data_IF_857529776860
#
_entry.id   IF_857529776860
#
_cell.length_a   1.000
_cell.length_b   1.000
_cell.length_c   1.000
_cell.angle_alpha   90.00
_cell.angle_beta   90.00
_cell.angle_gamma   90.00
#
_symmetry.space_group_name_H-M   'P 1'
#
loop_
_entity.id
_entity.type
_entity.pdbx_description
1 polymer ?
#
# COMPACT_ATOMS: atom_id res chain seq x y z
N UNK A 1 5.47 46.81 -29.00
CA UNK A 1 5.28 48.03 -30.14
C UNK A 1 6.19 47.58 -31.27
N UNK A 2 5.64 46.12 -31.94
CA UNK A 2 5.49 45.89 -33.38
C UNK A 2 5.25 45.61 -34.38
N UNK A 3 3.24 45.76 -34.20
CA UNK A 3 2.41 45.29 -34.86
C UNK A 3 1.69 46.75 -35.90
N UNK A 4 2.28 47.87 -35.34
CA UNK A 4 1.67 49.31 -36.18
C UNK A 4 2.71 49.24 -37.70
N UNK A 5 3.99 48.62 -36.98
CA UNK A 5 5.15 49.13 -38.31
C UNK A 5 5.34 48.18 -39.01
N UNK A 6 5.28 46.88 -38.60
CA UNK A 6 5.24 45.41 -39.66
C UNK A 6 3.89 45.04 -40.33
N UNK A 7 3.12 45.74 -40.13
CA UNK A 7 1.75 45.24 -40.35
C UNK A 7 1.54 45.91 -41.69
N UNK A 8 1.78 47.51 -41.58
CA UNK A 8 1.99 48.35 -42.85
C UNK A 8 3.19 48.01 -43.95
N UNK A 9 4.67 47.47 -43.28
CA UNK A 9 5.09 47.09 -44.42
C UNK A 9 4.69 45.91 -45.04
N UNK A 10 4.16 44.99 -44.21
CA UNK A 10 3.97 43.68 -44.92
C UNK A 10 2.32 43.79 -46.08
N UNK A 11 1.47 44.69 -45.60
CA UNK A 11 0.20 44.89 -46.61
C UNK A 11 0.89 45.75 -48.10
N UNK A 12 1.97 46.54 -47.67
CA UNK A 12 2.32 46.91 -49.13
C UNK A 12 3.39 46.09 -49.80
N UNK A 13 4.18 45.04 -49.37
CA UNK A 13 5.09 44.42 -49.42
C UNK A 13 3.78 42.99 -50.87
N UNK A 14 2.48 43.19 -50.35
CA UNK A 14 1.56 42.28 -50.78
C UNK A 14 0.33 42.87 -51.94
N UNK A 15 0.45 44.11 -52.02
CA UNK A 15 -0.55 45.07 -52.75
C UNK A 15 -0.57 44.75 -54.31
N UNK A 16 0.10 44.04 -54.55
CA UNK A 16 0.26 43.36 -56.20
C UNK A 16 0.52 42.53 -56.43
N UNK A 17 0.63 41.47 -55.20
CA UNK A 17 0.75 39.58 -55.49
C UNK A 17 -0.60 39.28 -55.27
N UNK A 18 -0.84 38.43 -56.39
CA UNK A 18 -2.34 37.90 -56.46
C UNK A 18 -1.91 36.65 -55.30
N UNK A 19 -2.93 36.37 -54.51
CA UNK A 19 -2.82 35.45 -53.69
C UNK A 19 -2.75 34.17 -54.19
N UNK A 20 -2.16 33.22 -54.16
CA UNK A 20 -1.86 32.28 -54.44
C UNK A 20 -2.68 31.39 -53.55
N UNK A 21 -3.51 30.53 -53.74
CA UNK A 21 -4.30 29.36 -52.67
C UNK A 21 -3.53 28.26 -52.82
N UNK A 22 -2.77 27.91 -51.71
CA UNK A 22 -2.30 26.74 -50.91
C UNK A 22 -2.89 26.24 -51.89
N UNK A 23 -1.91 24.85 -52.66
CA UNK A 23 -2.34 23.60 -53.16
C UNK A 23 -2.11 22.51 -52.30
N UNK A 24 -2.95 22.15 -51.59
CA UNK A 24 -3.08 20.87 -50.81
C UNK A 24 -1.72 19.23 -51.54
N UNK A 25 -0.86 19.38 -50.76
CA UNK A 25 -0.30 18.42 -50.83
C UNK A 25 -0.53 16.60 -51.18
N UNK A 26 -0.37 16.25 -51.78
CA UNK A 26 -0.91 14.69 -51.85
C UNK A 26 -0.50 13.96 -50.54
N UNK A 27 0.25 14.26 -50.06
CA UNK A 27 0.96 13.43 -48.70
C UNK A 27 0.18 14.31 -47.45
N UNK A 28 -0.72 14.43 -47.79
CA UNK A 28 -1.39 15.51 -46.25
C UNK A 28 -3.12 14.59 -46.18
N UNK A 29 -3.46 14.04 -44.88
CA UNK A 29 -4.48 13.55 -44.55
C UNK A 29 -5.08 14.55 -43.16
N UNK A 30 -6.60 14.67 -43.37
CA UNK A 30 -7.73 15.36 -42.70
C UNK A 30 -8.06 14.36 -41.41
N UNK A 31 -7.28 14.32 -40.10
CA UNK A 31 -7.99 13.07 -39.18
C UNK A 31 -9.05 14.30 -38.03
N UNK A 32 -9.38 13.60 -37.37
CA UNK A 32 -10.25 14.02 -35.89
C UNK A 32 -9.14 14.55 -35.41
N UNK A 33 -9.57 15.65 -34.26
CA UNK A 33 -8.50 16.40 -33.69
C UNK A 33 -9.71 17.28 -32.33
N UNK A 34 -8.50 17.09 -31.23
CA UNK A 34 -9.12 17.95 -29.92
C UNK A 34 -9.95 18.96 -30.19
N UNK A 35 -10.58 18.98 -30.09
CA UNK A 35 -11.93 20.46 -30.42
C UNK A 35 -11.99 20.92 -28.58
N UNK A 36 -10.99 22.53 -28.72
CA UNK A 36 -10.90 23.64 -28.04
C UNK A 36 -12.35 24.59 -28.17
N UNK A 37 -13.10 24.28 -26.29
CA UNK A 37 -14.05 25.06 -26.53
C UNK A 37 -14.26 25.58 -25.27
N UNK A 38 -12.93 25.84 -24.61
CA UNK A 38 -12.63 26.85 -23.69
C UNK A 38 -11.38 27.97 -24.24
N UNK A 39 -11.75 29.55 -24.21
CA UNK A 39 -11.37 30.40 -24.84
C UNK A 39 -9.74 30.30 -24.15
N UNK A 40 -8.97 30.35 -24.98
CA UNK A 40 -7.74 30.39 -24.87
C UNK A 40 -6.56 31.28 -24.89
N UNK A 41 -7.11 32.66 -25.30
CA UNK A 41 -6.44 33.87 -25.72
C UNK A 41 -6.87 34.87 -26.95
N UNK A 42 -6.11 35.80 -26.86
CA UNK A 42 -6.85 37.15 -27.56
C UNK A 42 -6.57 36.23 -29.22
N UNK A 43 -7.40 36.32 -30.48
CA UNK A 43 -7.21 35.54 -31.63
C UNK A 43 -7.47 34.00 -31.75
N UNK A 44 -8.25 33.10 -30.43
CA UNK A 44 -8.42 32.04 -30.80
C UNK A 44 -10.03 31.85 -31.24
N UNK A 45 -10.49 31.15 -31.90
CA UNK A 45 -11.74 31.20 -32.23
C UNK A 45 -12.30 29.71 -31.89
N UNK A 46 -12.93 30.39 -31.24
CA UNK A 46 -13.82 28.72 -30.85
C UNK A 46 -15.08 28.38 -30.82
N UNK A 47 -15.72 26.97 -31.50
CA UNK A 47 -15.11 25.62 -30.85
C UNK A 47 -13.74 25.16 -32.33
N UNK A 48 -12.45 25.21 -31.81
CA UNK A 48 -11.68 24.79 -32.73
C UNK A 48 -12.30 23.78 -34.09
N UNK A 49 -11.82 23.81 -35.31
CA UNK A 49 -12.13 22.87 -35.77
C UNK A 49 -11.89 21.45 -35.42
N UNK A 50 -13.06 20.28 -35.87
CA UNK A 50 -12.98 19.31 -35.70
C UNK A 50 -12.03 18.16 -36.44
N UNK A 51 -11.34 18.32 -37.01
CA UNK A 51 -10.57 17.83 -38.38
C UNK A 51 -9.26 18.84 -38.15
N UNK A 52 -7.77 17.85 -38.24
CA UNK A 52 -6.84 18.98 -38.52
C UNK A 52 -5.67 18.48 -39.62
N UNK A 53 -4.76 18.77 -40.00
CA UNK A 53 -4.14 18.09 -41.19
C UNK A 53 -2.91 17.37 -40.12
N UNK A 54 -2.72 16.19 -40.94
CA UNK A 54 -1.82 15.58 -40.53
C UNK A 54 -1.28 14.52 -41.87
N UNK A 55 -0.07 13.98 -41.59
CA UNK A 55 0.73 13.11 -42.59
C UNK A 55 0.56 12.01 -42.97
N UNK A 56 0.36 11.46 -44.34
CA UNK A 56 -0.20 10.74 -44.77
C UNK A 56 0.44 9.03 -43.94
N UNK A 57 1.63 9.23 -43.48
CA UNK A 57 2.27 7.98 -42.43
C UNK A 57 1.35 7.80 -41.67
N UNK A 58 0.90 9.54 -40.65
CA UNK A 58 0.13 8.89 -39.69
C UNK A 58 -1.19 8.03 -39.74
N UNK A 59 -1.22 7.38 -38.12
CA UNK A 59 -1.88 6.52 -37.80
C UNK A 59 -2.73 6.79 -36.34
N UNK A 60 -4.10 7.98 -36.37
CA UNK A 60 -4.91 7.95 -35.54
C UNK A 60 -4.89 6.72 -35.35
N UNK A 61 -5.00 6.78 -33.46
CA UNK A 61 -5.13 5.23 -32.83
C UNK A 61 -6.99 5.34 -32.46
N UNK A 62 -7.52 4.29 -32.97
CA UNK A 62 -8.69 3.95 -32.86
C UNK A 62 -9.30 4.52 -31.34
N UNK A 63 -10.72 5.03 -30.98
CA UNK A 63 -11.26 4.47 -29.80
C UNK A 63 -11.46 3.80 -29.67
N UNK A 64 -10.70 2.97 -28.41
CA UNK A 64 -10.91 2.06 -27.78
C UNK A 64 -11.62 2.10 -26.38
N UNK A 65 -13.24 0.94 -26.54
CA UNK A 65 -13.82 0.95 -25.97
C UNK A 65 -13.52 0.66 -24.29
N UNK A 66 -13.42 1.23 -23.28
CA UNK A 66 -12.77 0.77 -22.31
C UNK A 66 -13.75 -0.03 -21.71
N UNK A 67 -12.95 -1.49 -22.13
CA UNK A 67 -13.26 -2.71 -21.31
C UNK A 67 -12.59 -2.80 -20.32
N UNK A 68 -13.33 -3.86 -19.29
CA UNK A 68 -12.12 -3.87 -18.39
C UNK A 68 -11.39 -5.14 -18.52
N UNK A 69 -10.51 -5.66 -18.02
CA UNK A 69 -9.15 -6.75 -19.00
C UNK A 69 -9.05 -7.62 -17.28
N UNK A 70 -9.63 -9.08 -17.12
CA UNK A 70 -8.84 -9.45 -16.44
C UNK A 70 -7.29 -9.86 -16.52
N UNK A 71 -6.31 -9.59 -15.39
CA UNK A 71 -4.70 -9.45 -15.44
C UNK A 71 -4.36 -11.40 -15.50
N UNK A 72 -5.45 -11.97 -15.15
CA UNK A 72 -4.91 -13.60 -14.86
C UNK A 72 -5.05 -14.27 -16.05
N UNK A 73 -6.28 -13.89 -16.80
CA UNK A 73 -6.57 -14.89 -17.95
C UNK A 73 -6.15 -13.72 -19.34
N UNK A 74 -5.86 -12.41 -19.19
CA UNK A 74 -5.92 -11.43 -20.24
C UNK A 74 -6.92 -11.31 -21.38
N UNK A 75 -8.02 -11.44 -20.48
CA UNK A 75 -9.63 -11.64 -21.22
C UNK A 75 -10.11 -10.38 -20.85
N UNK A 76 -11.65 -10.32 -21.51
CA UNK A 76 -12.63 -9.82 -21.14
C UNK A 76 -12.86 -9.96 -19.59
N UNK A 77 -13.10 -9.29 -18.72
CA UNK A 77 -13.29 -8.97 -17.15
C UNK A 77 -14.98 -9.50 -17.40
N UNK A 78 -15.07 -10.71 -16.38
CA UNK A 78 -16.34 -10.87 -16.47
C UNK A 78 -17.15 -10.08 -14.96
N UNK A 79 -18.49 -10.40 -14.60
CA UNK A 79 -19.06 -10.20 -13.48
C UNK A 79 -18.52 -10.95 -12.54
N UNK A 80 -17.94 -12.37 -12.46
CA UNK A 80 -17.34 -12.85 -11.90
C UNK A 80 -15.83 -12.72 -11.48
N UNK A 81 -15.36 -11.97 -12.16
CA UNK A 81 -14.04 -11.44 -11.97
C UNK A 81 -13.31 -10.49 -11.13
N UNK A 82 -12.55 -11.02 -9.83
CA UNK A 82 -12.37 -10.08 -8.81
C UNK A 82 -11.63 -9.02 -8.48
N UNK A 83 -11.65 -7.80 -7.98
CA UNK A 83 -11.36 -6.73 -8.15
C UNK A 83 -9.93 -6.38 -8.69
N UNK A 84 -9.31 -6.82 -7.27
CA UNK A 84 -7.77 -6.84 -7.83
C UNK A 84 -7.48 -7.84 -9.19
N UNK A 85 -8.21 -8.79 -9.42
CA UNK A 85 -8.08 -9.12 -11.28
C UNK A 85 -8.24 -8.04 -12.38
N UNK A 86 -8.76 -7.03 -11.84
CA UNK A 86 -9.80 -6.23 -13.10
C UNK A 86 -8.59 -4.98 -13.56
N UNK A 87 -8.61 -4.51 -14.39
CA UNK A 87 -7.65 -3.67 -15.31
C UNK A 87 -8.71 -2.93 -15.92
N UNK A 88 -8.96 -1.89 -15.41
CA UNK A 88 -9.64 -0.97 -16.23
C UNK A 88 -8.95 0.14 -17.09
N UNK A 89 -8.80 -0.43 -18.62
CA UNK A 89 -7.95 0.50 -19.02
C UNK A 89 -8.27 1.97 -19.42
N UNK A 90 -7.60 3.06 -18.93
CA UNK A 90 -7.38 4.24 -18.78
C UNK A 90 -6.98 5.06 -20.13
N UNK A 91 -7.63 6.08 -20.52
CA UNK A 91 -6.98 6.82 -21.58
C UNK A 91 -7.88 6.53 -22.91
N UNK A 92 -9.05 5.75 -22.73
CA UNK A 92 -10.57 6.28 -23.78
C UNK A 92 -10.88 7.98 -23.81
N UNK A 93 -11.13 8.77 -22.99
CA UNK A 93 -11.96 9.55 -23.15
C UNK A 93 -11.51 10.63 -23.92
N UNK A 94 -12.54 11.59 -24.21
CA UNK A 94 -12.32 12.89 -25.28
C UNK A 94 -10.85 13.15 -25.71
N UNK A 95 -10.04 13.20 -24.88
CA UNK A 95 -8.90 14.06 -24.93
C UNK A 95 -7.41 13.31 -25.25
N UNK A 96 -7.73 12.37 -24.48
CA UNK A 96 -6.26 10.61 -24.34
C UNK A 96 -6.18 10.37 -25.89
N UNK A 97 -7.56 10.17 -26.42
CA UNK A 97 -7.52 9.64 -27.69
C UNK A 97 -6.63 10.66 -29.01
N UNK A 98 -6.37 11.46 -28.85
CA UNK A 98 -5.26 12.43 -29.34
C UNK A 98 -4.19 12.58 -29.19
N UNK A 99 -3.74 11.82 -27.92
CA UNK A 99 -2.57 11.78 -27.04
C UNK A 99 -1.36 10.94 -28.46
N UNK A 100 -0.33 11.59 -28.95
CA UNK A 100 0.67 10.25 -29.71
C UNK A 100 1.23 9.94 -28.80
N UNK A 101 1.07 9.93 -27.64
CA UNK A 101 2.07 8.95 -27.06
C UNK A 101 1.79 7.69 -26.41
N UNK A 102 3.10 6.92 -27.15
CA UNK A 102 2.67 5.27 -26.80
C UNK A 102 2.62 4.74 -25.68
N UNK A 103 2.61 5.29 -24.39
CA UNK A 103 2.76 4.75 -23.09
C UNK A 103 1.60 5.33 -22.40
N UNK A 104 0.65 5.73 -23.08
CA UNK A 104 -0.40 7.08 -22.20
C UNK A 104 -1.81 6.41 -22.98
N UNK A 105 -2.72 5.98 -22.48
CA UNK A 105 -4.01 5.88 -22.91
C UNK A 105 -4.08 4.26 -23.61
N UNK A 106 -4.74 4.07 -24.59
CA UNK A 106 -4.88 2.75 -25.64
C UNK A 106 -3.61 1.87 -26.22
N UNK A 107 -3.16 2.74 -25.43
CA UNK A 107 -1.43 2.17 -26.31
C UNK A 107 -0.26 1.45 -25.05
N UNK A 108 -0.99 2.35 -23.85
CA UNK A 108 -0.33 1.83 -22.34
C UNK A 108 -0.82 0.51 -22.33
N UNK A 109 0.23 -1.02 -23.06
CA UNK A 109 0.17 -2.08 -22.54
C UNK A 109 -1.17 -3.11 -21.70
N UNK A 110 -2.60 -2.38 -21.70
CA UNK A 110 -3.47 -3.37 -21.58
C UNK A 110 -3.86 -4.35 -22.82
N UNK A 111 -2.78 -5.11 -23.34
CA UNK A 111 -2.69 -6.20 -24.51
C UNK A 111 -3.68 -7.27 -23.53
N UNK A 112 -5.41 -7.23 -23.71
CA UNK A 112 -6.21 -7.88 -22.95
C UNK A 112 -7.07 -8.41 -24.33
N UNK A 113 -7.64 -9.75 -24.64
CA UNK A 113 -8.16 -10.12 -25.65
C UNK A 113 -9.72 -9.87 -25.40
N UNK A 114 -10.26 -8.39 -25.86
CA UNK A 114 -11.67 -7.94 -25.76
C UNK A 114 -12.99 -8.73 -26.50
N UNK A 115 -12.35 -9.90 -26.97
CA UNK A 115 -13.53 -10.56 -27.75
C UNK A 115 -13.95 -11.97 -27.24
N UNK A 116 -13.33 -12.37 -25.86
CA UNK A 116 -13.39 -13.51 -25.40
C UNK A 116 -13.49 -13.43 -24.03
N UNK A 117 -14.50 -13.46 -23.43
CA UNK A 117 -14.53 -13.48 -21.99
C UNK A 117 -14.04 -14.23 -21.56
N UNK A 118 -13.12 -13.74 -19.85
CA UNK A 118 -12.73 -14.40 -19.15
C UNK A 118 -12.96 -16.27 -18.74
N UNK A 119 -12.05 -17.23 -18.57
CA UNK A 119 -12.56 -18.15 -18.50
C UNK A 119 -11.78 -18.96 -17.34
N UNK A 120 -10.97 -17.94 -15.98
CA UNK A 120 -10.47 -18.32 -15.11
C UNK A 120 -11.27 -18.21 -13.87
N UNK A 121 -12.05 -17.15 -13.91
CA UNK A 121 -13.11 -16.57 -12.66
C UNK A 121 -14.34 -17.47 -12.83
N UNK A 122 -15.44 -17.96 -11.90
CA UNK A 122 -16.14 -18.30 -11.96
C UNK A 122 -16.93 -17.65 -10.60
N UNK A 123 -18.23 -17.10 -10.81
CA UNK A 123 -18.95 -16.96 -9.48
C UNK A 123 -19.57 -17.94 -8.51
N UNK A 124 -19.17 -19.45 -9.15
CA UNK A 124 -19.29 -20.45 -7.77
C UNK A 124 -18.09 -20.52 -7.31
N UNK A 125 -16.62 -20.30 -7.87
CA UNK A 125 -15.41 -19.87 -6.84
C UNK A 125 -15.55 -19.60 -5.60
N UNK A 126 -14.90 -20.59 -4.72
CA UNK A 126 -14.67 -20.40 -3.70
C UNK A 126 -13.56 -19.38 -3.41
N UNK A 127 -13.71 -18.37 -2.73
CA UNK A 127 -12.91 -17.76 -2.27
C UNK A 127 -12.03 -18.26 -1.07
N UNK A 128 -10.16 -17.69 -1.10
CA UNK A 128 -9.80 -18.11 -0.06
C UNK A 128 -10.18 -18.22 1.31
N UNK A 129 -9.78 -18.44 2.57
CA UNK A 129 -10.22 -18.15 4.16
C UNK A 129 -9.17 -17.75 4.62
N UNK A 130 -9.42 -17.23 5.67
CA UNK A 130 -7.86 -16.37 6.60
C UNK A 130 -8.88 -16.34 7.77
N UNK A 131 -7.98 -16.97 8.96
CA UNK A 131 -8.30 -16.37 10.16
C UNK A 131 -7.36 -15.48 11.34
N UNK A 132 -6.97 -14.42 12.04
CA UNK A 132 -6.47 -13.94 12.45
C UNK A 132 -6.46 -14.23 13.71
N UNK A 133 -5.14 -14.05 14.37
CA UNK A 133 -4.61 -14.48 15.78
C UNK A 133 -3.93 -13.53 16.30
N UNK A 134 -4.21 -12.77 17.36
CA UNK A 134 -3.33 -11.83 17.98
C UNK A 134 -3.10 -12.38 19.80
N UNK A 135 -1.84 -12.51 19.81
CA UNK A 135 -1.77 -13.13 21.35
C UNK A 135 -0.25 -12.77 21.77
N UNK A 136 -0.53 -12.37 23.20
CA UNK A 136 0.96 -12.10 24.25
C UNK A 136 0.59 -13.24 25.23
N UNK A 137 0.11 -14.64 24.98
CA UNK A 137 -0.57 -15.33 25.86
C UNK A 137 -1.77 -15.01 26.30
N UNK A 138 -2.26 -14.04 26.40
CA UNK A 138 -4.21 -13.46 26.09
C UNK A 138 -4.06 -13.53 25.14
N UNK A 139 -5.53 -13.62 24.27
CA UNK A 139 -6.44 -12.93 23.04
C UNK A 139 -6.47 -12.17 23.44
N UNK A 140 -6.02 -11.47 22.18
CA UNK A 140 -6.27 -10.54 21.97
C UNK A 140 -5.93 -8.76 22.90
N UNK A 141 -4.94 -9.52 23.29
CA UNK A 141 -3.90 -8.57 23.68
C UNK A 141 -2.32 -8.31 23.54
N UNK A 142 -1.20 -7.09 23.88
CA UNK A 142 0.17 -6.98 23.34
C UNK A 142 0.25 -6.17 23.97
N UNK A 143 0.81 -6.90 25.03
CA UNK A 143 2.00 -5.83 26.37
C UNK A 143 3.38 -6.22 25.92
N UNK A 144 3.86 -4.91 25.05
CA UNK A 144 5.31 -5.00 24.93
C UNK A 144 5.63 -5.93 23.57
N UNK A 145 5.45 -7.19 23.61
CA UNK A 145 5.44 -8.16 22.25
C UNK A 145 4.12 -8.96 22.22
N UNK A 146 3.75 -9.08 20.62
CA UNK A 146 2.68 -10.13 20.87
C UNK A 146 3.00 -10.89 19.41
N UNK A 147 2.46 -12.02 19.25
CA UNK A 147 2.79 -12.66 18.23
C UNK A 147 1.23 -12.69 17.27
N UNK A 148 1.26 -11.99 16.08
CA UNK A 148 0.60 -11.86 14.82
C UNK A 148 0.69 -13.46 14.19
N UNK A 149 -0.34 -14.02 14.07
CA UNK A 149 -0.29 -15.01 13.08
C UNK A 149 -1.54 -15.51 12.32
N UNK A 150 -1.45 -15.91 11.14
CA UNK A 150 -2.93 -15.99 10.36
C UNK A 150 -3.04 -17.44 10.00
N UNK A 151 -4.07 -17.94 10.23
CA UNK A 151 -4.23 -19.74 8.97
C UNK A 151 -5.18 -19.04 7.99
N UNK A 152 -4.59 -19.59 6.91
CA UNK A 152 -4.48 -19.56 5.52
C UNK A 152 -5.08 -20.82 4.87
N UNK A 153 -6.66 -21.06 4.43
CA UNK A 153 -7.04 -22.18 3.45
C UNK A 153 -7.30 -21.75 2.08
N UNK A 154 -6.56 -22.39 1.18
CA UNK A 154 -7.12 -22.21 -0.11
C UNK A 154 -8.43 -22.59 -0.39
N UNK A 155 -9.13 -21.72 -1.59
CA UNK A 155 -10.74 -21.64 -2.18
C UNK A 155 -10.55 -23.05 -3.24
N UNK A 156 -11.25 -22.75 -4.18
CA UNK A 156 -11.07 -23.65 -5.61
C UNK A 156 -9.93 -23.31 -5.74
N UNK A 157 -9.32 -22.35 -6.06
CA UNK A 157 -7.43 -21.87 -6.76
C UNK A 157 -6.58 -21.93 -5.61
N UNK A 158 -5.74 -22.41 -6.03
CA UNK A 158 -4.16 -22.94 -4.93
C UNK A 158 -4.01 -21.46 -4.60
N UNK A 159 -3.46 -21.28 -3.39
CA UNK A 159 -2.66 -20.07 -2.56
C UNK A 159 -1.11 -19.76 -4.01
N UNK A 160 -1.07 -20.58 -3.80
CA UNK A 160 0.15 -20.68 -5.55
C UNK A 160 -0.11 -21.43 -6.17
N UNK A 161 0.25 -21.04 -7.47
CA UNK A 161 0.09 -21.75 -8.42
C UNK A 161 0.93 -21.84 -9.41
N UNK A 162 2.27 -22.77 -10.14
CA UNK A 162 3.21 -22.73 -11.09
C UNK A 162 3.03 -22.13 -11.84
N UNK A 163 1.67 -22.12 -12.42
CA UNK A 163 1.63 -21.89 -13.91
C UNK A 163 1.49 -20.17 -13.66
N UNK A 164 1.27 -19.54 -12.46
CA UNK A 164 1.01 -17.84 -12.65
C UNK A 164 1.84 -17.67 -11.69
N UNK A 165 3.30 -17.79 -11.81
CA UNK A 165 4.37 -17.32 -11.19
C UNK A 165 4.36 -15.95 -11.15
N UNK A 166 3.81 -14.77 -11.79
CA UNK A 166 3.31 -13.54 -11.70
C UNK A 166 2.46 -12.77 -10.42
N UNK A 167 1.60 -13.76 -10.03
CA UNK A 167 0.93 -14.05 -9.03
C UNK A 167 1.10 -14.79 -8.08
N UNK A 168 1.88 -14.75 -7.16
CA UNK A 168 2.35 -15.21 -6.25
C UNK A 168 0.85 -15.08 -4.70
N UNK A 169 0.65 -16.37 -4.03
CA UNK A 169 -0.35 -15.75 -3.02
C UNK A 169 0.46 -14.96 -2.01
N UNK A 170 -0.36 -14.31 -0.94
CA UNK A 170 0.02 -13.29 -0.12
C UNK A 170 -0.52 -12.52 1.09
N UNK A 171 -0.23 -12.99 2.23
CA UNK A 171 -0.72 -12.62 3.30
C UNK A 171 -0.47 -10.82 3.82
N UNK A 172 -0.54 -10.56 3.97
CA UNK A 172 -1.08 -9.12 3.55
C UNK A 172 -1.60 -8.36 5.44
N UNK A 173 -0.68 -8.25 6.30
CA UNK A 173 -1.40 -7.97 7.89
C UNK A 173 -1.01 -6.18 8.03
N UNK A 174 -2.20 -5.84 8.58
CA UNK A 174 -2.44 -3.87 8.97
C UNK A 174 -2.51 -4.18 10.02
N UNK A 175 -2.24 -2.60 10.59
CA UNK A 175 -2.56 -2.35 12.10
C UNK A 175 -3.42 -1.13 11.59
N UNK A 176 -4.48 -0.86 12.07
CA UNK A 176 -5.58 0.36 11.75
C UNK A 176 -5.19 0.63 10.71
N UNK A 177 -5.35 -0.14 9.64
CA UNK A 177 -5.24 0.13 8.01
C UNK A 177 -3.63 0.18 7.69
N UNK A 178 -2.57 0.18 8.45
CA UNK A 178 -1.36 1.19 7.73
C UNK A 178 -0.50 -0.74 7.79
N UNK A 179 -0.41 -1.06 6.21
CA UNK A 179 0.47 -2.32 5.90
C UNK A 179 1.81 -2.50 6.82
N UNK A 180 1.84 -3.56 7.84
CA UNK A 180 2.74 -3.94 8.71
C UNK A 180 3.65 -4.92 8.10
N UNK A 181 3.21 -5.69 7.49
CA UNK A 181 3.94 -7.10 7.13
C UNK A 181 3.32 -7.59 5.84
N UNK A 182 3.76 -8.41 4.78
CA UNK A 182 3.54 -9.26 4.01
C UNK A 182 4.16 -10.26 3.93
N UNK A 183 3.52 -11.26 3.51
CA UNK A 183 4.34 -13.08 2.87
C UNK A 183 3.57 -13.44 2.51
N UNK A 184 4.59 -14.07 1.20
CA UNK A 184 4.06 -15.07 0.39
C UNK A 184 3.58 -16.44 0.36
N UNK A 185 2.86 -17.17 0.42
CA UNK A 185 2.82 -17.78 0.80
C UNK A 185 3.24 -19.39 -0.14
N UNK A 186 3.82 -19.11 -0.73
CA UNK A 186 5.00 -19.93 -1.69
C UNK A 186 5.95 -20.07 -0.73
N UNK A 187 6.45 -19.18 0.55
CA UNK A 187 7.71 -19.34 1.63
C UNK A 187 7.32 -20.95 2.64
N UNK A 188 6.45 -21.90 2.65
CA UNK A 188 6.06 -22.34 3.56
C UNK A 188 6.48 -22.33 4.84
N UNK A 189 6.19 -21.00 5.42
CA UNK A 189 6.60 -20.94 6.65
C UNK A 189 5.43 -20.51 7.58
N UNK A 190 5.66 -20.63 8.55
CA UNK A 190 4.59 -19.87 9.65
C UNK A 190 3.67 -18.71 9.50
N UNK A 191 2.74 -18.10 9.25
CA UNK A 191 2.70 -17.01 8.49
C UNK A 191 2.21 -16.25 10.20
N UNK A 192 3.39 -16.33 10.55
CA UNK A 192 2.84 -15.67 11.67
C UNK A 192 4.71 -14.19 12.12
N UNK A 193 4.30 -13.13 12.60
CA UNK A 193 5.37 -12.78 12.97
C UNK A 193 5.29 -11.57 14.40
N UNK A 194 6.35 -11.30 15.07
CA UNK A 194 6.16 -10.57 16.36
C UNK A 194 5.97 -9.16 16.26
N UNK A 195 4.69 -8.74 17.22
CA UNK A 195 4.55 -7.01 16.68
C UNK A 195 5.16 -6.11 18.10
N UNK A 196 5.59 -5.53 18.16
CA UNK A 196 6.23 -4.47 19.50
C UNK A 196 5.13 -3.17 19.03
N UNK A 197 4.30 -3.00 20.04
CA UNK A 197 3.11 -1.30 20.13
C UNK A 197 4.58 -0.19 20.17
N UNK A 198 4.23 0.53 19.93
CA UNK A 198 5.00 1.82 19.82
C UNK A 198 3.63 2.76 20.81
N UNK A 199 2.84 2.63 21.13
CA UNK A 199 1.62 3.23 21.56
C UNK A 199 0.77 2.40 22.58
N UNK A 200 0.12 2.89 23.57
CA UNK A 200 -0.99 2.03 24.21
C UNK A 200 -2.42 2.62 24.03
N UNK A 201 -2.92 1.63 23.61
CA UNK A 201 -4.88 1.87 23.56
C UNK A 201 -4.97 0.91 23.03
N UNK A 202 -6.34 0.66 22.24
CA UNK A 202 -7.15 -0.32 20.96
C UNK A 202 -6.46 -0.12 19.60
N UNK A 203 -6.19 -1.11 19.36
CA UNK A 203 -5.83 -0.99 17.38
C UNK A 203 -6.90 -2.24 16.57
N UNK A 204 -6.97 -2.03 15.38
CA UNK A 204 -7.49 -2.91 14.74
C UNK A 204 -6.33 -3.91 14.16
N UNK A 205 -6.31 -5.04 14.30
CA UNK A 205 -5.23 -5.80 13.37
C UNK A 205 -6.06 -6.73 11.90
N UNK A 206 -5.82 -6.57 10.90
CA UNK A 206 -6.47 -7.31 9.84
C UNK A 206 -5.36 -8.08 9.57
N UNK A 207 -5.53 -9.24 8.68
CA UNK A 207 -4.80 -10.20 7.58
C UNK A 207 -6.09 -10.02 6.15
N UNK A 208 -5.40 -10.06 5.20
CA UNK A 208 -5.82 -10.06 4.10
C UNK A 208 -5.22 -11.24 3.09
N UNK A 209 -5.90 -12.28 3.26
CA UNK A 209 -4.88 -13.38 2.43
C UNK A 209 -5.89 -13.27 0.89
N UNK A 210 -4.52 -13.34 -0.56
CA UNK A 210 -4.87 -13.50 -1.83
C UNK A 210 -4.27 -14.59 -2.27
N UNK A 211 -4.95 -15.10 -2.97
CA UNK A 211 -5.09 -16.06 -3.93
C UNK A 211 -3.90 -16.13 -5.41
N UNK A 212 -3.95 -17.33 -5.82
CA UNK A 212 -2.69 -17.03 -7.52
C UNK A 212 -3.81 -16.51 -8.49
N UNK A 213 -5.11 -16.42 -8.26
CA UNK A 213 -6.08 -15.54 -9.37
C UNK A 213 -6.56 -14.06 -8.82
N UNK A 214 -5.81 -14.14 -7.64
CA UNK A 214 -6.37 -12.59 -7.09
C UNK A 214 -7.57 -12.55 -6.72
N UNK A 215 -8.27 -13.68 -5.96
CA UNK A 215 -9.84 -13.83 -4.87
C UNK A 215 -8.98 -13.67 -3.72
N UNK A 216 -9.69 -12.51 -2.98
CA UNK A 216 -9.24 -12.07 -1.33
C UNK A 216 -10.04 -12.45 -0.64
N UNK A 217 -9.98 -12.84 0.80
CA UNK A 217 -10.22 -12.50 1.89
C UNK A 217 -9.58 -12.15 3.11
N UNK A 218 -10.54 -11.63 3.80
CA UNK A 218 -9.92 -10.71 5.37
C UNK A 218 -10.50 -11.10 6.55
N UNK A 219 -9.54 -11.03 7.83
CA UNK A 219 -9.99 -11.83 9.10
C UNK A 219 -9.49 -10.09 9.96
N UNK A 220 -10.15 -9.90 10.86
CA UNK A 220 -9.93 -8.72 11.72
C UNK A 220 -10.08 -8.74 13.12
N UNK A 221 -9.53 -7.85 14.18
CA UNK A 221 -9.57 -8.45 15.17
C UNK A 221 -9.11 -7.24 15.81
N UNK A 222 -9.83 -6.56 17.16
CA UNK A 222 -9.30 -5.37 18.02
C UNK A 222 -8.25 -5.62 18.62
N UNK A 223 -7.66 -5.22 19.24
CA UNK A 223 -6.31 -5.76 20.30
C UNK A 223 -6.08 -4.63 21.39
N UNK A 224 -6.09 -4.87 22.64
CA UNK A 224 -5.49 -3.96 23.77
C UNK A 224 -4.11 -4.09 22.99
N UNK A 225 -3.75 -2.87 22.64
CA UNK A 225 -2.23 -2.04 22.86
C UNK A 225 -2.21 -1.61 24.40
N UNK A 226 -0.07 -2.07 24.76
CA UNK A 226 0.08 -2.05 25.55
C UNK A 226 2.27 -1.52 25.37
N UNK A 227 2.14 -0.24 25.00
CA UNK A 227 3.70 0.22 25.03
C UNK A 227 4.31 0.06 25.87
N UNK A 228 5.32 -0.81 26.16
CA UNK A 228 6.38 -0.66 27.55
C UNK A 228 7.54 0.17 26.89
N UNK A 229 7.30 1.03 28.35
CA UNK A 229 7.89 2.31 28.27
C UNK A 229 9.67 2.10 28.95
N UNK A 230 10.76 3.19 28.78
CA UNK A 230 12.22 2.75 29.27
C UNK A 230 12.31 3.32 30.75
N UNK A 231 12.89 3.26 31.92
CA UNK A 231 13.41 3.99 32.82
C UNK A 231 14.99 3.73 32.80
N UNK A 232 15.47 4.76 33.75
CA UNK A 232 16.82 4.56 34.55
C UNK A 232 16.74 4.27 35.78
N UNK A 233 18.02 2.48 35.73
CA UNK A 233 17.92 2.57 37.52
C UNK A 233 19.12 3.46 37.65
N UNK A 234 19.76 3.58 38.59
CA UNK A 234 21.05 4.37 39.34
C UNK A 234 21.54 3.16 40.68
N UNK A 235 22.51 3.06 40.48
CA UNK A 235 23.30 2.10 41.78
C UNK A 235 24.17 2.95 42.44
N UNK A 236 23.86 3.30 44.05
CA UNK A 236 24.20 3.75 44.76
C UNK A 236 25.35 2.68 45.73
N UNK A 237 26.41 2.09 45.81
CA UNK A 237 26.91 1.25 46.91
C UNK A 237 26.47 0.04 46.60
N UNK A 238 25.82 -1.15 47.65
CA UNK A 238 24.72 -2.01 47.11
C UNK A 238 23.13 -1.88 46.82
N UNK A 239 22.92 -0.94 47.04
CA UNK A 239 21.38 -0.19 46.89
C UNK A 239 20.83 0.00 45.31
N UNK A 240 20.13 -0.36 44.53
CA UNK A 240 19.53 0.11 43.45
C UNK A 240 18.47 1.03 43.66
N UNK A 241 18.36 2.30 43.12
CA UNK A 241 17.23 2.85 43.12
C UNK A 241 16.66 3.04 41.25
N UNK A 242 15.48 3.48 41.66
CA UNK A 242 14.54 4.13 40.05
C UNK A 242 13.09 4.71 40.25
N UNK A 243 12.99 5.70 39.77
CA UNK A 243 11.70 6.29 39.46
C UNK A 243 10.57 6.04 39.30
N UNK A 244 9.45 6.12 40.29
CA UNK A 244 8.28 5.23 39.85
C UNK A 244 7.97 5.39 38.78
N UNK A 245 7.36 4.57 38.07
CA UNK A 245 6.74 4.16 36.52
C UNK A 245 5.46 3.94 37.32
N UNK A 246 5.30 5.32 36.14
CA UNK A 246 3.47 5.51 36.48
C UNK A 246 2.18 4.59 36.20
N UNK A 247 1.54 4.41 36.68
CA UNK A 247 0.89 3.04 37.01
C UNK A 247 1.33 1.58 37.72
N UNK A 248 2.54 1.43 37.84
CA UNK A 248 2.89 0.45 38.02
C UNK A 248 2.69 0.38 39.89
N UNK A 249 2.79 -1.05 40.37
CA UNK A 249 1.92 -1.25 41.27
C UNK A 249 3.13 -1.96 41.67
N UNK A 250 4.07 -2.50 41.43
CA UNK A 250 4.95 -4.06 41.46
C UNK A 250 6.01 -3.74 40.55
N UNK A 251 7.50 -3.73 41.01
CA UNK A 251 9.09 -4.13 40.37
C UNK A 251 9.33 -5.45 40.70
N UNK A 252 9.97 -6.08 39.20
CA UNK A 252 11.05 -7.32 39.30
C UNK A 252 12.36 -7.48 38.91
N UNK A 253 13.13 -7.63 39.58
CA UNK A 253 14.90 -6.99 39.98
C UNK A 253 15.18 -8.19 39.42
N UNK A 254 16.10 -8.21 38.48
CA UNK A 254 16.84 -8.97 37.96
C UNK A 254 18.02 -9.64 38.32
N UNK A 255 19.14 -10.15 38.51
CA UNK A 255 20.04 -9.91 38.66
C UNK A 255 20.90 -11.48 37.53
N UNK A 256 21.98 -10.91 36.49
CA UNK A 256 23.05 -11.84 35.75
C UNK A 256 21.66 -12.61 34.63
N UNK A 257 20.22 -12.19 34.83
CA UNK A 257 19.29 -12.39 33.59
C UNK A 257 17.58 -13.01 34.12
N UNK A 258 16.91 -13.60 33.51
CA UNK A 258 15.71 -13.87 33.77
C UNK A 258 16.00 -15.37 34.46
N UNK A 259 15.72 -15.24 35.94
CA UNK A 259 15.83 -16.18 36.72
C UNK A 259 15.86 -16.56 38.01
N UNK A 260 16.22 -15.47 38.94
CA UNK A 260 15.95 -15.40 39.95
C UNK A 260 15.72 -13.63 40.31
N UNK A 261 14.32 -13.73 40.40
CA UNK A 261 14.20 -12.14 40.86
C UNK A 261 13.41 -11.74 41.79
N UNK A 262 13.35 -11.15 42.70
CA UNK A 262 12.39 -10.80 43.91
C UNK A 262 11.74 -9.79 43.45
N UNK A 263 10.46 -9.85 43.84
CA UNK A 263 9.22 -8.81 43.49
C UNK A 263 9.36 -7.95 44.85
N UNK A 264 9.30 -6.34 44.54
CA UNK A 264 9.12 -5.37 45.19
C UNK A 264 8.57 -4.38 45.03
N UNK A 265 7.36 -3.84 45.82
CA UNK A 265 6.79 -2.43 45.77
C UNK A 265 7.38 -1.23 45.70
N UNK A 266 8.64 -1.44 45.99
CA UNK A 266 9.28 -0.04 46.38
C UNK A 266 10.06 0.21 45.23
N UNK A 267 11.03 1.58 45.25
CA UNK A 267 11.18 2.17 44.44
C UNK A 267 12.95 1.62 44.31
N UNK A 268 13.27 1.11 45.51
CA UNK A 268 14.46 0.90 45.88
C UNK A 268 14.76 -0.63 46.46
N UNK A 269 15.69 -1.08 45.76
CA UNK A 269 16.63 -2.59 45.99
C UNK A 269 17.88 -2.83 46.53
N UNK A 270 18.12 -3.34 47.47
CA UNK A 270 19.28 -3.85 48.44
C UNK A 270 20.03 -5.32 47.57
N UNK A 271 20.87 -5.13 47.11
CA UNK A 271 21.93 -6.46 46.93
C UNK A 271 22.62 -7.01 47.87
N UNK A 272 22.50 -7.92 48.11
CA UNK A 272 23.32 -8.54 49.28
C UNK A 272 24.73 -9.39 48.26
N UNK A 273 25.94 -9.11 48.34
CA UNK A 273 26.92 -9.41 47.82
C UNK A 273 27.43 -8.53 46.74
N UNK A 274 28.77 -7.99 46.57
CA UNK A 274 29.20 -6.71 46.16
C UNK A 274 29.81 -7.52 44.54
N UNK A 275 29.06 -8.21 43.69
CA UNK A 275 29.14 -8.28 42.49
C UNK A 275 28.81 -7.58 41.29
N UNK A 276 29.55 -7.31 40.82
CA UNK A 276 29.52 -6.09 39.26
C UNK A 276 28.34 -7.12 38.10
N UNK A 277 27.44 -7.50 38.23
CA UNK A 277 26.25 -8.27 37.76
C UNK A 277 25.50 -7.11 36.95
N UNK A 278 24.90 -7.17 35.60
CA UNK A 278 24.14 -6.21 35.04
C UNK A 278 22.63 -6.58 36.34
N UNK A 279 22.47 -5.44 36.50
CA UNK A 279 21.28 -5.48 36.88
C UNK A 279 19.73 -4.85 35.98
N UNK A 280 18.82 -5.48 35.86
CA UNK A 280 17.71 -4.44 35.36
C UNK A 280 16.36 -4.85 35.96
N UNK A 281 15.26 -3.85 35.86
CA UNK A 281 14.03 -3.75 36.10
C UNK A 281 12.84 -3.75 35.52
N UNK A 282 11.78 -4.50 36.06
CA UNK A 282 11.17 -4.51 35.19
C UNK A 282 9.28 -3.53 36.12
N UNK A 283 8.74 -3.30 35.24
CA UNK A 283 7.50 -2.13 36.34
C UNK A 283 6.05 -3.07 35.52
N UNK A 284 5.70 -3.31 36.42
CA UNK A 284 3.83 -3.85 36.45
C UNK A 284 2.84 -3.49 36.93
N UNK A 285 1.99 -3.40 36.56
CA UNK A 285 0.33 -2.90 36.99
C UNK A 285 0.09 -3.76 37.67
N UNK A 286 0.05 -5.19 38.33
CA UNK A 286 -0.21 -6.00 39.25
C UNK A 286 0.70 -5.81 40.76
N UNK A 287 0.28 -6.55 41.41
CA UNK A 287 0.94 -7.15 43.17
C UNK A 287 2.13 -8.21 42.58
N UNK A 288 3.14 -8.45 42.70
CA UNK A 288 4.18 -9.61 43.26
C UNK A 288 4.48 -10.18 41.37
N UNK A 289 4.57 -8.79 40.66
CA UNK A 289 4.88 -9.12 39.23
C UNK A 289 3.22 -10.09 38.31
N UNK A 290 1.98 -10.17 38.92
CA UNK A 290 1.39 -10.74 38.80
C UNK A 290 0.60 -9.77 38.04
N UNK A 291 1.04 -9.06 36.84
CA UNK A 291 0.26 -7.99 36.05
C UNK A 291 0.95 -8.28 34.37
N UNK A 292 0.48 -6.52 33.51
CA UNK A 292 1.01 -6.27 32.64
C UNK A 292 2.37 -5.36 32.95
N UNK A 293 3.43 -6.14 31.69
CA UNK A 293 4.73 -5.35 31.71
C UNK A 293 4.55 -3.78 31.40
N UNK A 294 5.00 -2.91 31.76
CA UNK A 294 4.77 -1.58 31.97
C UNK A 294 5.69 -0.90 31.34
N UNK A 295 7.59 -1.02 31.88
CA UNK A 295 8.31 -0.40 31.22
C UNK A 295 9.76 -1.56 31.94
N UNK A 296 10.69 -0.92 31.36
CA UNK A 296 12.09 -1.92 31.55
C UNK A 296 13.00 -0.55 31.57
N UNK A 297 14.28 -1.22 32.72
CA UNK A 297 14.84 -0.65 32.94
C UNK A 297 16.04 -1.21 32.07
N UNK A 298 16.84 0.48 31.82
CA UNK A 298 18.06 0.52 31.55
C UNK A 298 19.46 -0.74 32.17
N UNK A 299 20.12 -1.33 31.73
CA UNK A 299 21.18 -2.10 32.53
C UNK A 299 22.15 -0.66 33.19
N UNK A 300 22.54 -1.47 34.28
CA UNK A 300 23.36 -0.71 35.18
C UNK A 300 24.44 -2.03 35.59
N UNK A 301 25.87 -1.81 35.57
CA UNK A 301 26.79 -2.17 35.73
C UNK A 301 26.85 -2.60 37.33
#
# INVERSE_FOLDING_TARGET
>A
MTRPIWREWMQKAHDNLPPQNWKEPSGIQHLPAYVVKTHVGNGSVEPSPSTEIYPSWYKQRGAVNSAPIDKVSNKLATDCTPELARLTQSGSTSAERFSADIFYGVGARATGNTSVNDDVHSCSDQKPSVSLTVSDGSLNSCAGSCTVSAAVSAGTHPLDDASRTQFPGTVNFYVNDQLVKSIATASGQPLSFTYTPTGSGSATFRANAIDSVLYESSDSATVTLSSVSSFNIQRSGNTISWSAVSGANSYKVYWNGPGDSPDTTNNTFFVVGGGSSNIFVEAYTGNNGNGNLLATSNTVP
#
